data_IF_807229779507
#
_entry.id   IF_807229779507
#
_cell.length_a   1.000
_cell.length_b   1.000
_cell.length_c   1.000
_cell.angle_alpha   90.00
_cell.angle_beta   90.00
_cell.angle_gamma   90.00
#
_symmetry.space_group_name_H-M   'P 1'
#
loop_
_entity.id
_entity.type
_entity.pdbx_description
1 polymer ?
#
# COMPACT_ATOMS: atom_id res chain seq x y z
N UNK A 1 -27.45 12.67 6.27
CA UNK A 1 -28.00 12.31 7.56
C UNK A 1 -29.20 12.55 8.11
N UNK A 2 -29.88 11.69 8.85
CA UNK A 2 -31.01 11.36 8.99
C UNK A 2 -32.26 10.64 8.31
N UNK A 3 -32.36 10.62 6.97
CA UNK A 3 -32.96 9.93 5.79
C UNK A 3 -33.66 8.66 6.36
N UNK A 4 -31.95 7.83 6.36
CA UNK A 4 -32.34 6.31 7.23
C UNK A 4 -33.03 6.01 7.79
N UNK A 5 -33.34 6.74 9.00
CA UNK A 5 -34.32 6.76 10.28
C UNK A 5 -35.14 7.22 9.78
N UNK A 6 -35.40 8.06 8.60
CA UNK A 6 -37.10 8.87 9.08
C UNK A 6 -37.78 7.62 8.12
N UNK A 7 -36.72 6.83 7.41
CA UNK A 7 -37.75 5.75 6.54
C UNK A 7 -38.25 4.24 6.89
N UNK A 8 -37.45 4.75 8.26
CA UNK A 8 -37.54 2.65 9.23
C UNK A 8 -38.88 2.66 9.31
N UNK A 9 -39.10 1.79 8.52
CA UNK A 9 -40.77 0.94 9.19
C UNK A 9 -41.68 1.23 8.50
N UNK A 10 -41.18 2.16 7.39
CA UNK A 10 -42.20 3.29 6.33
C UNK A 10 -43.11 2.61 5.62
N UNK A 11 -44.22 2.08 4.82
CA UNK A 11 -44.79 1.59 4.08
C UNK A 11 -44.61 2.42 2.37
N UNK A 12 -44.50 1.63 1.69
CA UNK A 12 -45.11 2.71 0.27
C UNK A 12 -46.20 2.88 0.12
N UNK A 13 -46.42 4.99 -0.24
CA UNK A 13 -47.28 5.12 -0.03
C UNK A 13 -47.20 6.55 0.79
N UNK A 14 -46.58 6.21 2.20
CA UNK A 14 -46.03 6.85 3.46
C UNK A 14 -45.45 7.91 3.43
N UNK A 15 -45.55 9.22 3.66
CA UNK A 15 -44.74 10.21 4.05
C UNK A 15 -44.16 10.53 5.41
N UNK A 16 -43.12 11.28 5.25
CA UNK A 16 -42.34 11.42 6.46
C UNK A 16 -41.65 13.07 6.34
N UNK A 17 -41.42 13.95 7.24
CA UNK A 17 -40.93 14.85 7.11
C UNK A 17 -39.57 14.84 8.35
N UNK A 18 -38.43 15.23 8.36
CA UNK A 18 -37.46 15.45 9.13
C UNK A 18 -36.51 16.84 8.80
N UNK A 19 -35.85 16.89 9.50
CA UNK A 19 -34.88 18.40 9.53
C UNK A 19 -33.11 17.91 9.29
N UNK A 20 -32.96 18.39 8.50
CA UNK A 20 -31.50 17.71 7.94
C UNK A 20 -30.83 19.25 7.77
N UNK A 21 -29.63 18.86 7.73
CA UNK A 21 -28.50 19.88 7.38
C UNK A 21 -28.60 19.85 5.87
N UNK A 22 -28.06 21.23 4.38
CA UNK A 22 -28.43 20.84 3.54
C UNK A 22 -27.09 20.89 3.29
N UNK A 23 -26.70 19.41 2.49
CA UNK A 23 -24.95 19.53 2.42
C UNK A 23 -24.46 20.04 0.81
N UNK A 24 -24.82 20.89 0.34
CA UNK A 24 -24.54 21.79 -0.72
C UNK A 24 -25.62 22.80 -1.18
N UNK A 25 -24.96 23.28 -2.21
CA UNK A 25 -25.30 24.80 -3.05
C UNK A 25 -25.18 25.79 -2.27
N UNK A 26 -26.10 27.24 -2.33
CA UNK A 26 -26.54 28.48 -1.73
C UNK A 26 -26.67 28.24 -0.57
N UNK A 27 -27.37 26.87 -0.08
CA UNK A 27 -27.96 26.84 1.13
C UNK A 27 -27.00 26.17 1.89
N UNK A 28 -25.98 26.03 1.76
CA UNK A 28 -25.06 24.35 2.67
C UNK A 28 -25.07 24.77 3.96
N UNK A 29 -25.01 24.02 4.82
CA UNK A 29 -24.61 24.25 6.30
C UNK A 29 -26.47 24.82 6.57
N UNK A 30 -27.27 25.16 6.03
CA UNK A 30 -28.79 25.79 7.13
C UNK A 30 -29.60 24.41 7.16
N UNK A 31 -30.38 24.51 8.35
CA UNK A 31 -31.30 23.38 8.68
C UNK A 31 -32.56 23.61 7.60
N UNK A 32 -33.02 22.56 7.05
CA UNK A 32 -34.25 22.65 6.41
C UNK A 32 -35.04 21.26 6.62
N UNK A 33 -36.00 21.57 6.45
CA UNK A 33 -37.44 20.53 6.98
C UNK A 33 -37.15 19.93 5.21
N UNK A 34 -36.91 18.78 5.67
CA UNK A 34 -36.93 17.39 4.43
C UNK A 34 -38.36 16.54 4.36
N UNK A 35 -39.36 16.64 3.52
CA UNK A 35 -40.46 15.87 2.95
C UNK A 35 -39.90 14.52 2.40
N UNK A 36 -40.36 13.37 2.69
CA UNK A 36 -40.13 12.29 1.67
C UNK A 36 -41.37 11.54 1.53
N UNK A 37 -41.43 11.16 0.61
CA UNK A 37 -42.67 10.25 0.32
C UNK A 37 -42.29 8.82 -0.48
N UNK A 38 -42.67 7.55 0.09
CA UNK A 38 -42.10 6.48 -0.36
C UNK A 38 -42.52 6.29 -1.41
N UNK A 39 -42.10 5.81 -2.54
CA UNK A 39 -42.82 5.40 -3.92
C UNK A 39 -42.90 4.01 -3.90
N UNK A 40 -41.96 3.38 -3.26
CA UNK A 40 -41.92 2.01 -3.51
C UNK A 40 -41.19 0.97 -2.55
N UNK A 41 -41.51 0.22 -1.45
CA UNK A 41 -40.41 -0.79 -1.17
C UNK A 41 -40.26 -1.94 -1.71
N UNK A 42 -38.88 -2.20 -2.09
CA UNK A 42 -38.36 -3.36 -2.90
C UNK A 42 -37.53 -4.06 -1.78
N UNK A 43 -37.85 -5.32 -1.77
CA UNK A 43 -37.15 -6.24 -1.05
C UNK A 43 -36.03 -7.15 -2.19
N UNK A 44 -34.74 -6.71 -1.78
CA UNK A 44 -33.10 -7.66 -2.62
C UNK A 44 -33.72 -8.89 -2.21
N UNK A 45 -33.67 -10.18 -3.02
CA UNK A 45 -33.93 -11.81 -3.36
C UNK A 45 -32.51 -11.60 -4.00
N UNK A 46 -31.38 -12.06 -3.11
CA UNK A 46 -30.30 -12.80 -2.90
C UNK A 46 -30.45 -14.08 -3.92
N UNK A 47 -29.62 -14.53 -4.91
CA UNK A 47 -29.49 -15.34 -5.55
C UNK A 47 -29.16 -16.84 -4.41
N UNK A 48 -29.74 -18.09 -4.76
CA UNK A 48 -29.20 -19.19 -4.11
C UNK A 48 -27.35 -19.39 -4.50
N UNK A 49 -26.44 -19.91 -3.65
CA UNK A 49 -24.98 -19.81 -3.65
C UNK A 49 -25.06 -21.48 -4.46
N UNK A 50 -25.40 -21.56 -5.91
CA UNK A 50 -24.83 -22.50 -6.30
C UNK A 50 -24.20 -22.39 -7.66
N UNK A 51 -23.90 -23.37 -8.01
CA UNK A 51 -23.43 -23.37 -9.65
C UNK A 51 -23.39 -22.03 -10.88
N UNK A 52 -24.70 -22.00 -10.85
CA UNK A 52 -25.30 -20.71 -11.57
C UNK A 52 -25.03 -19.88 -10.88
N UNK A 53 -24.87 -19.32 -9.93
CA UNK A 53 -24.58 -18.30 -9.41
C UNK A 53 -22.97 -17.93 -9.40
N UNK A 54 -22.39 -19.33 -9.77
CA UNK A 54 -20.67 -18.97 -9.72
C UNK A 54 -20.14 -18.53 -10.82
N UNK A 55 -21.14 -19.19 -12.02
CA UNK A 55 -20.94 -18.85 -13.55
C UNK A 55 -21.49 -17.52 -13.92
N UNK A 56 -22.17 -16.88 -13.26
CA UNK A 56 -23.07 -15.75 -13.30
C UNK A 56 -22.23 -14.24 -12.82
N UNK A 57 -21.69 -14.58 -11.31
CA UNK A 57 -20.59 -13.96 -10.54
C UNK A 57 -19.30 -13.80 -10.85
N UNK A 58 -18.96 -14.75 -11.71
CA UNK A 58 -17.67 -15.16 -11.77
C UNK A 58 -16.87 -15.37 -12.97
N UNK A 59 -15.46 -16.06 -12.99
CA UNK A 59 -15.42 -17.30 -14.26
C UNK A 59 -15.07 -18.37 -13.63
N UNK A 60 -15.58 -18.69 -12.52
CA UNK A 60 -15.36 -20.65 -12.29
C UNK A 60 -16.84 -20.63 -12.96
N UNK A 61 -16.74 -22.10 -12.95
CA UNK A 61 -17.44 -22.79 -13.69
C UNK A 61 -18.87 -23.75 -11.96
N UNK A 62 -18.20 -23.66 -11.30
CA UNK A 62 -18.69 -24.03 -9.88
C UNK A 62 -18.76 -23.68 -8.95
N UNK A 63 -19.03 -23.20 -7.46
CA UNK A 63 -19.41 -22.87 -6.60
C UNK A 63 -18.25 -22.90 -5.62
N UNK A 64 -17.88 -24.46 -5.95
CA UNK A 64 -16.63 -24.50 -5.11
C UNK A 64 -15.51 -24.35 -5.20
N UNK A 65 -15.14 -23.55 -6.86
CA UNK A 65 -13.93 -23.32 -7.61
C UNK A 65 -14.32 -21.95 -6.79
N UNK A 66 -15.09 -21.10 -6.91
CA UNK A 66 -15.28 -19.98 -6.64
C UNK A 66 -15.14 -20.01 -5.03
N UNK A 67 -15.75 -20.57 -4.23
CA UNK A 67 -15.25 -20.88 -2.72
C UNK A 67 -13.39 -20.96 -2.57
N UNK A 68 -13.24 -21.89 -3.33
CA UNK A 68 -11.78 -22.33 -3.26
C UNK A 68 -10.48 -21.04 -3.57
N UNK A 69 -11.01 -20.27 -4.83
CA UNK A 69 -10.42 -18.39 -4.77
C UNK A 69 -10.68 -17.83 -4.01
N UNK A 70 -11.80 -17.18 -3.35
CA UNK A 70 -12.58 -16.64 -2.18
C UNK A 70 -11.47 -17.12 -1.11
N UNK A 71 -11.60 -17.97 -0.76
CA UNK A 71 -10.75 -18.54 0.67
C UNK A 71 -9.08 -18.29 0.40
N UNK A 72 -8.59 -18.45 -1.07
CA UNK A 72 -7.04 -18.27 -1.30
C UNK A 72 -6.70 -16.65 -1.17
N UNK A 73 -7.56 -15.87 -1.32
CA UNK A 73 -7.98 -14.47 -1.69
C UNK A 73 -7.97 -14.05 0.59
N UNK A 74 -8.91 -14.43 0.47
CA UNK A 74 -8.57 -13.87 1.96
C UNK A 74 -7.51 -14.91 2.79
N UNK A 75 -6.67 -15.76 2.45
CA UNK A 75 -5.46 -16.77 3.32
C UNK A 75 -4.66 -15.18 2.81
N UNK A 76 -4.59 -14.54 1.45
CA UNK A 76 -3.21 -14.29 1.42
C UNK A 76 -3.21 -12.73 1.94
N UNK A 77 -4.55 -12.63 1.84
CA UNK A 77 -5.04 -11.47 2.71
C UNK A 77 -4.71 -11.15 4.15
N UNK A 78 -4.66 -12.07 5.01
CA UNK A 78 -4.53 -12.61 6.13
C UNK A 78 -3.36 -12.81 6.45
N UNK A 79 -2.33 -13.68 5.36
CA UNK A 79 -0.83 -13.38 5.64
C UNK A 79 -0.01 -11.93 5.48
N UNK A 80 -0.47 -11.33 4.62
CA UNK A 80 0.00 -9.91 4.16
C UNK A 80 0.04 -9.25 5.76
N UNK A 81 -1.35 -9.07 6.13
CA UNK A 81 -1.96 -8.68 7.50
C UNK A 81 -0.79 -8.90 8.61
N UNK A 82 -0.59 -10.42 8.61
CA UNK A 82 -0.32 -10.52 9.65
C UNK A 82 1.71 -10.66 9.34
N UNK A 83 2.08 -10.70 8.24
CA UNK A 83 3.21 -9.51 8.22
C UNK A 83 3.39 -8.46 8.29
N UNK A 84 2.64 -7.72 7.89
CA UNK A 84 2.49 -6.15 8.45
C UNK A 84 3.12 -6.04 9.83
N UNK A 85 1.76 -6.63 10.68
CA UNK A 85 1.63 -6.81 12.60
C UNK A 85 3.38 -7.33 12.82
N UNK A 86 3.51 -8.03 11.94
CA UNK A 86 5.23 -9.23 12.75
C UNK A 86 6.24 -7.63 12.26
N UNK A 87 5.53 -7.03 11.17
CA UNK A 87 7.45 -6.22 11.29
C UNK A 87 6.85 -4.88 11.79
N UNK A 88 5.26 -4.49 12.60
CA UNK A 88 5.30 -3.12 13.11
C UNK A 88 5.55 -3.93 14.61
N UNK A 89 5.25 -5.14 14.95
CA UNK A 89 5.71 -5.83 16.07
C UNK A 89 7.50 -5.42 16.42
N UNK A 90 8.29 -5.96 15.28
CA UNK A 90 9.86 -5.98 14.85
C UNK A 90 10.55 -4.98 15.44
N UNK A 91 9.91 -3.60 14.69
CA UNK A 91 10.64 -2.24 14.73
C UNK A 91 9.87 -1.59 16.31
N UNK A 92 8.91 -1.77 16.78
CA UNK A 92 8.28 -1.78 18.40
C UNK A 92 9.10 -2.26 19.52
N UNK A 93 9.34 -3.02 18.99
CA UNK A 93 10.41 -3.98 20.09
C UNK A 93 12.07 -3.31 19.63
N UNK A 94 12.35 -3.21 18.43
CA UNK A 94 13.44 -2.49 18.61
C UNK A 94 13.87 -1.17 19.42
N UNK A 95 12.88 -0.19 18.82
CA UNK A 95 12.06 1.19 19.80
C UNK A 95 12.61 1.23 21.63
N UNK A 96 11.82 -0.16 22.05
CA UNK A 96 11.54 -0.46 23.20
C UNK A 96 12.51 -0.06 24.27
N UNK A 97 12.55 1.25 25.12
CA UNK A 97 13.24 1.56 26.14
C UNK A 97 14.90 2.05 25.57
N UNK A 98 14.64 2.65 24.31
CA UNK A 98 15.51 3.59 23.45
C UNK A 98 14.79 5.11 23.45
N UNK A 99 15.24 6.33 23.96
CA UNK A 99 14.81 7.46 23.47
C UNK A 99 15.39 7.89 22.07
N UNK A 100 15.02 7.84 21.22
CA UNK A 100 15.42 8.83 19.43
C UNK A 100 14.89 9.70 19.67
N UNK A 101 16.04 10.93 19.69
CA UNK A 101 15.63 12.30 19.62
C UNK A 101 15.75 12.53 17.59
N UNK A 102 14.67 12.59 17.58
CA UNK A 102 14.20 13.50 16.29
C UNK A 102 15.13 14.29 15.59
N UNK A 103 15.96 14.82 14.64
CA UNK A 103 16.09 15.92 14.09
C UNK A 103 14.96 17.41 14.31
N UNK A 104 15.16 17.79 14.45
CA UNK A 104 14.14 19.58 14.35
C UNK A 104 13.84 19.89 13.33
N UNK A 105 14.66 20.32 12.50
CA UNK A 105 14.40 20.94 11.05
C UNK A 105 13.94 19.68 10.08
N UNK A 106 14.47 18.98 9.78
CA UNK A 106 13.91 17.51 9.00
C UNK A 106 12.62 17.21 9.30
N UNK A 107 12.02 17.29 10.72
CA UNK A 107 10.60 17.16 11.70
C UNK A 107 9.84 18.44 11.14
N UNK A 108 9.82 19.08 11.28
CA UNK A 108 9.74 20.61 10.85
C UNK A 108 9.25 20.87 9.26
N UNK A 109 10.27 19.59 8.18
CA UNK A 109 10.01 19.93 6.97
C UNK A 109 8.70 18.77 6.42
N UNK A 110 8.82 17.40 7.19
CA UNK A 110 8.33 16.21 6.99
C UNK A 110 6.89 16.75 7.21
N UNK A 111 6.61 17.41 8.44
CA UNK A 111 5.37 17.54 8.77
C UNK A 111 4.66 18.68 8.29
N UNK A 112 5.31 20.14 7.90
CA UNK A 112 4.84 20.80 7.07
C UNK A 112 4.16 20.02 5.18
N UNK A 113 4.97 19.05 4.84
CA UNK A 113 4.48 18.28 3.80
C UNK A 113 2.84 17.13 4.12
N UNK A 114 3.12 16.88 5.44
CA UNK A 114 2.14 15.63 5.96
C UNK A 114 0.79 16.47 5.84
N UNK A 115 1.05 17.49 6.69
CA UNK A 115 0.02 18.75 6.70
C UNK A 115 -0.48 19.29 5.29
N UNK A 116 0.30 19.55 4.34
CA UNK A 116 -0.38 19.62 2.88
C UNK A 116 -0.89 18.44 2.16
N UNK A 117 -0.98 17.40 2.58
CA UNK A 117 -1.46 16.38 1.80
C UNK A 117 -2.79 16.12 3.09
N UNK A 118 -2.92 16.35 3.52
CA UNK A 118 -4.16 16.63 4.49
C UNK A 118 -5.46 17.72 4.63
N UNK A 119 -4.93 19.04 4.15
CA UNK A 119 -5.00 20.19 3.81
C UNK A 119 -4.76 21.04 2.46
N UNK A 120 -5.50 21.48 1.97
CA UNK A 120 -5.23 22.53 1.04
C UNK A 120 -4.33 23.96 1.77
N UNK A 121 -4.73 24.25 3.07
CA UNK A 121 -3.88 24.94 3.70
C UNK A 121 -3.39 24.72 5.15
N UNK A 122 -2.35 23.88 5.15
CA UNK A 122 -1.76 23.69 6.56
C UNK A 122 -1.59 24.61 7.36
N UNK A 123 -2.25 25.88 7.25
CA UNK A 123 -2.70 26.73 8.25
C UNK A 123 -3.72 26.71 8.81
N UNK A 124 -4.54 26.05 8.78
CA UNK A 124 -5.75 26.05 8.41
C UNK A 124 -5.78 24.63 9.10
N UNK A 125 -5.11 23.62 9.42
CA UNK A 125 -5.04 22.53 9.87
C UNK A 125 -5.27 22.44 11.12
N UNK A 126 -6.39 22.05 11.70
CA UNK A 126 -6.96 21.71 13.29
C UNK A 126 -5.86 21.66 14.26
N UNK A 127 -6.06 21.75 15.45
CA UNK A 127 -5.15 21.10 16.43
C UNK A 127 -5.24 19.92 16.35
N UNK A 128 -6.04 19.21 16.50
CA UNK A 128 -5.97 17.33 16.27
C UNK A 128 -5.36 16.87 14.71
N UNK A 129 -5.52 17.16 13.78
CA UNK A 129 -4.70 17.43 12.33
C UNK A 129 -3.16 17.55 12.62
N UNK A 130 -2.28 18.73 13.34
CA UNK A 130 -1.63 18.90 13.44
C UNK A 130 -0.95 17.80 14.69
N UNK A 131 -1.56 17.38 15.27
CA UNK A 131 -1.07 16.58 16.25
C UNK A 131 -0.75 14.89 15.65
N UNK A 132 -1.90 14.75 15.09
CA UNK A 132 -1.30 13.37 14.36
C UNK A 132 -0.38 13.44 13.41
N UNK A 133 -0.51 14.35 12.24
CA UNK A 133 0.87 14.20 11.51
C UNK A 133 2.00 14.53 12.49
N UNK A 134 2.18 15.14 13.49
CA UNK A 134 3.29 15.15 14.24
C UNK A 134 3.80 13.56 14.96
N UNK A 135 2.62 12.96 15.34
CA UNK A 135 3.02 11.85 15.62
C UNK A 135 3.42 11.09 14.74
N UNK A 136 2.78 11.01 13.37
CA UNK A 136 3.10 10.55 12.33
C UNK A 136 4.77 10.25 11.81
N UNK A 137 4.91 11.57 11.94
CA UNK A 137 6.26 12.26 11.01
C UNK A 137 7.31 11.81 12.04
N UNK A 138 6.92 12.27 13.30
CA UNK A 138 7.80 11.25 14.96
C UNK A 138 8.13 9.78 14.61
N UNK A 139 7.06 9.23 14.40
CA UNK A 139 6.94 7.82 14.19
C UNK A 139 8.21 7.56 13.22
N UNK A 140 7.37 8.06 11.82
CA UNK A 140 8.34 7.54 10.54
C UNK A 140 10.05 7.58 10.85
N UNK A 141 9.83 9.15 11.16
CA UNK A 141 11.40 9.11 11.43
C UNK A 141 12.42 8.40 12.17
N UNK A 142 11.67 7.74 13.19
CA UNK A 142 12.11 6.90 14.45
C UNK A 142 12.60 5.76 13.75
N UNK A 143 11.71 5.25 13.13
CA UNK A 143 11.56 3.77 12.34
C UNK A 143 12.61 3.76 11.61
N UNK A 144 13.02 4.68 10.52
CA UNK A 144 13.69 4.73 10.12
C UNK A 144 15.11 4.76 10.40
N UNK A 145 15.71 6.07 11.07
CA UNK A 145 16.57 6.11 12.08
C UNK A 145 16.84 4.56 12.84
N UNK A 146 16.21 3.67 12.91
CA UNK A 146 16.31 2.66 13.56
C UNK A 146 16.65 1.14 12.57
N UNK A 147 15.51 1.29 11.56
CA UNK A 147 16.20 0.62 10.04
C UNK A 147 17.75 0.58 9.84
N UNK A 148 18.24 2.26 9.67
CA UNK A 148 19.26 2.25 9.15
C UNK A 148 20.42 2.16 10.34
N UNK A 149 20.16 2.32 11.32
CA UNK A 149 21.08 1.43 12.36
C UNK A 149 21.12 -0.46 12.38
N UNK A 150 20.02 -0.48 12.04
CA UNK A 150 19.54 -2.48 12.24
C UNK A 150 20.57 -2.51 10.78
N UNK A 151 20.21 -1.73 9.42
CA UNK A 151 21.44 -2.03 8.28
C UNK A 151 23.14 -2.30 8.68
N UNK A 152 23.07 -1.05 9.43
CA UNK A 152 24.65 -0.84 9.50
C UNK A 152 25.07 -2.36 10.78
N UNK A 153 24.22 -2.05 11.38
CA UNK A 153 24.77 -3.48 12.18
C UNK A 153 24.62 -4.61 12.24
N UNK A 154 23.95 -4.96 10.93
CA UNK A 154 23.81 -6.20 10.04
C UNK A 154 24.66 -6.18 9.13
N UNK A 155 25.89 -5.35 8.82
CA UNK A 155 26.57 -4.89 7.70
C UNK A 155 25.75 -5.50 6.15
N UNK A 156 24.57 -4.96 5.94
CA UNK A 156 23.61 -4.78 4.95
C UNK A 156 24.23 -4.56 3.31
N UNK A 157 24.28 -5.33 2.37
CA UNK A 157 24.84 -4.92 1.51
C UNK A 157 23.87 -4.92 0.48
N UNK A 158 24.27 -3.51 -0.16
CA UNK A 158 23.08 -2.99 -1.33
C UNK A 158 23.87 -3.10 -2.40
N UNK A 159 23.23 -3.97 -3.25
CA UNK A 159 23.93 -4.29 -4.67
C UNK A 159 23.07 -3.24 -5.74
N UNK A 160 23.72 -3.34 -6.90
CA UNK A 160 22.98 -2.39 -7.81
C UNK A 160 21.65 -3.38 -8.35
N UNK A 161 21.98 -4.50 -8.47
CA UNK A 161 20.32 -5.18 -8.74
C UNK A 161 19.71 -4.93 -7.68
N UNK A 162 19.68 -4.64 -6.94
CA UNK A 162 18.83 -4.40 -5.47
C UNK A 162 17.41 -3.25 -5.90
N UNK A 163 18.35 -2.56 -5.82
CA UNK A 163 18.32 -1.14 -6.29
C UNK A 163 17.55 -1.09 -7.52
N UNK A 164 17.99 -2.00 -8.59
CA UNK A 164 17.37 -2.04 -10.23
C UNK A 164 15.65 -2.55 -9.66
N UNK A 165 15.47 -3.70 -9.03
CA UNK A 165 14.70 -4.51 -8.92
C UNK A 165 13.55 -3.53 -7.98
N UNK A 166 13.99 -2.61 -7.22
CA UNK A 166 13.48 -1.92 -6.46
C UNK A 166 12.74 -0.85 -7.06
N UNK A 167 13.39 0.17 -7.49
CA UNK A 167 12.88 0.88 -8.59
C UNK A 167 12.10 0.51 -9.82
N UNK A 168 11.90 -0.89 -10.02
CA UNK A 168 11.17 -1.66 -10.91
C UNK A 168 10.12 -2.12 -10.45
N UNK A 169 9.72 -2.27 -9.08
CA UNK A 169 8.76 -2.77 -8.48
C UNK A 169 8.00 -1.84 -8.41
N UNK A 170 8.04 -0.21 -7.68
CA UNK A 170 7.69 1.24 -7.90
C UNK A 170 6.80 1.17 -9.27
N UNK A 171 7.57 1.21 -10.58
CA UNK A 171 7.66 2.30 -12.05
C UNK A 171 6.45 1.19 -11.83
N UNK A 172 6.51 -0.32 -11.77
CA UNK A 172 5.45 -1.31 -12.27
C UNK A 172 3.83 -0.51 -11.40
N UNK A 173 4.12 -0.35 -10.29
CA UNK A 173 3.02 -0.20 -8.88
C UNK A 173 2.90 1.16 -9.54
N UNK A 174 3.24 2.16 -10.16
CA UNK A 174 2.85 2.99 -10.70
C UNK A 174 2.26 2.86 -12.38
N UNK A 175 2.55 1.88 -12.79
CA UNK A 175 1.97 1.67 -14.31
C UNK A 175 2.91 2.12 -15.04
N UNK A 176 4.21 2.46 -14.67
CA UNK A 176 5.50 3.55 -15.34
C UNK A 176 6.23 2.63 -15.98
N UNK A 177 6.94 3.27 -17.19
CA UNK A 177 8.12 2.18 -18.21
C UNK A 177 9.18 2.06 -17.22
N UNK A 178 9.50 1.30 -16.43
CA UNK A 178 10.45 0.70 -15.52
C UNK A 178 11.76 1.46 -15.96
N UNK A 179 12.69 1.38 -17.14
CA UNK A 179 13.77 2.46 -17.78
C UNK A 179 13.74 3.67 -17.99
N UNK A 180 12.35 3.95 -18.09
CA UNK A 180 11.97 5.84 -17.80
C UNK A 180 12.24 6.11 -16.78
N UNK A 181 11.25 5.55 -15.42
CA UNK A 181 11.60 5.83 -13.85
C UNK A 181 12.85 5.60 -13.60
N UNK A 182 13.40 4.66 -13.74
CA UNK A 182 14.89 4.47 -13.35
C UNK A 182 15.59 5.93 -13.82
N UNK A 183 15.86 6.41 -14.74
CA UNK A 183 16.50 7.63 -15.32
C UNK A 183 16.00 8.75 -14.85
N UNK A 184 14.63 8.91 -14.66
CA UNK A 184 14.28 10.23 -13.51
C UNK A 184 14.25 10.43 -12.87
N UNK A 185 14.67 9.25 -11.58
CA UNK A 185 15.18 9.06 -10.51
C UNK A 185 16.98 9.51 -10.27
N UNK A 186 17.69 8.73 -11.39
CA UNK A 186 18.96 9.04 -11.54
C UNK A 186 19.04 10.72 -11.60
N UNK A 187 18.29 11.18 -12.96
CA UNK A 187 18.44 12.26 -13.45
C UNK A 187 18.04 13.39 -12.01
N UNK A 188 17.11 13.11 -10.76
CA UNK A 188 16.83 13.82 -10.27
C UNK A 188 17.79 13.88 -8.90
N UNK A 189 18.70 12.79 -8.85
CA UNK A 189 19.62 12.79 -8.05
C UNK A 189 18.90 11.73 -6.44
N UNK A 190 17.66 11.23 -6.82
CA UNK A 190 17.05 10.61 -5.78
C UNK A 190 17.66 9.30 -5.96
N UNK A 191 19.27 8.79 -6.63
CA UNK A 191 19.29 7.47 -6.44
C UNK A 191 20.11 7.32 -4.76
N UNK A 192 20.35 7.96 -4.12
CA UNK A 192 20.90 8.01 -3.13
C UNK A 192 20.09 7.68 -1.98
N UNK A 193 18.82 8.11 -2.15
CA UNK A 193 17.34 8.01 -1.28
C UNK A 193 17.04 5.79 -1.65
N UNK A 194 17.10 5.84 -2.56
CA UNK A 194 16.72 4.78 -3.19
C UNK A 194 17.54 3.27 -2.82
N UNK A 195 18.99 3.51 -2.78
CA UNK A 195 20.00 2.84 -2.35
C UNK A 195 19.88 2.28 -0.44
N UNK A 196 19.72 3.75 0.28
CA UNK A 196 19.25 3.90 1.54
C UNK A 196 18.04 2.85 1.70
N UNK A 197 16.96 3.28 1.17
CA UNK A 197 15.62 2.51 1.28
C UNK A 197 15.88 0.60 1.08
N UNK A 198 16.38 0.65 0.05
CA UNK A 198 16.99 -1.14 -0.16
C UNK A 198 17.40 -1.28 1.10
N UNK A 199 18.39 -0.73 1.15
CA UNK A 199 19.59 -0.97 2.93
C UNK A 199 18.63 -1.21 4.31
N UNK A 200 17.89 -0.34 4.42
CA UNK A 200 16.40 -0.27 5.49
C UNK A 200 16.05 -1.79 5.34
N UNK A 201 14.99 -1.87 3.82
CA UNK A 201 14.11 -2.79 3.42
C UNK A 201 14.91 -4.29 3.55
N UNK A 202 16.29 -4.18 3.15
CA UNK A 202 17.15 -5.32 3.37
C UNK A 202 17.73 -5.87 5.13
N UNK A 203 17.73 -4.86 5.52
CA UNK A 203 18.17 -4.71 7.03
C UNK A 203 17.05 -5.05 7.90
N UNK A 204 15.68 -4.69 7.62
CA UNK A 204 14.48 -5.23 8.52
C UNK A 204 14.17 -6.88 7.91
N UNK A 205 14.45 -7.42 7.20
CA UNK A 205 14.30 -8.23 6.58
C UNK A 205 14.98 -9.33 7.08
N UNK A 206 16.95 -8.91 7.12
CA UNK A 206 17.58 -10.22 7.47
C UNK A 206 17.65 -9.84 9.45
N UNK A 207 16.64 -9.06 9.79
CA UNK A 207 16.72 -8.87 11.39
C UNK A 207 15.46 -9.68 11.81
N UNK A 208 14.31 -9.72 10.99
CA UNK A 208 13.09 -10.02 11.37
C UNK A 208 13.54 -11.72 10.86
N UNK A 209 14.33 -12.40 9.72
CA UNK A 209 14.87 -13.50 9.99
C UNK A 209 15.39 -14.37 11.42
N UNK A 210 16.20 -12.98 11.62
CA UNK A 210 17.30 -13.39 12.83
C UNK A 210 16.61 -13.55 14.35
N UNK A 211 14.97 -13.76 14.30
CA UNK A 211 14.05 -13.69 15.18
C UNK A 211 13.18 -14.58 15.10
N UNK A 212 12.64 -15.11 15.95
CA UNK A 212 11.03 -16.04 16.10
C UNK A 212 9.63 -15.00 16.37
N UNK A 213 8.70 -15.31 15.59
CA UNK A 213 7.81 -14.44 16.39
C UNK A 213 6.37 -15.35 16.89
N UNK A 214 5.86 -14.81 17.48
CA UNK A 214 5.06 -15.77 17.93
C UNK A 214 3.56 -14.95 18.53
N UNK A 215 2.44 -15.44 17.84
CA UNK A 215 0.83 -15.19 17.71
C UNK A 215 0.02 -16.13 19.06
N UNK A 216 -0.27 -15.51 19.83
CA UNK A 216 -1.19 -16.27 21.04
C UNK A 216 -0.50 -17.92 21.71
N UNK A 217 0.76 -17.25 21.73
CA UNK A 217 1.49 -18.66 22.25
C UNK A 217 1.93 -19.16 21.33
N UNK A 218 1.50 -19.46 19.70
CA UNK A 218 2.31 -20.28 18.69
C UNK A 218 3.25 -19.17 18.15
N UNK A 219 4.12 -20.67 17.31
CA UNK A 219 4.88 -20.30 16.39
C UNK A 219 4.54 -19.21 15.34
N UNK A 220 5.10 -18.25 15.08
CA UNK A 220 4.46 -17.76 13.69
C UNK A 220 5.38 -17.98 12.45
N UNK A 221 5.37 -18.67 11.50
CA UNK A 221 6.00 -18.60 10.38
C UNK A 221 5.63 -17.47 9.11
N UNK A 222 6.73 -16.35 8.74
CA UNK A 222 6.93 -15.69 7.79
C UNK A 222 7.50 -15.57 6.53
N UNK A 223 7.91 -17.23 7.07
CA UNK A 223 8.69 -17.84 5.13
C UNK A 223 8.25 -17.08 4.26
N UNK A 224 7.08 -16.80 3.93
CA UNK A 224 6.43 -17.01 2.64
C UNK A 224 6.58 -15.48 2.49
N UNK A 225 6.84 -14.47 3.17
CA UNK A 225 7.01 -12.81 3.04
C UNK A 225 8.57 -12.56 3.43
N UNK A 226 9.04 -13.41 4.00
CA UNK A 226 10.59 -13.13 4.31
C UNK A 226 11.20 -13.35 3.29
N UNK A 227 10.97 -14.89 2.35
CA UNK A 227 11.67 -15.61 1.06
C UNK A 227 13.21 -16.01 2.21
N UNK A 228 14.06 -16.83 1.16
CA UNK A 228 15.17 -17.56 1.85
C UNK A 228 16.47 -16.30 2.02
N UNK A 229 17.53 -16.87 2.39
CA UNK A 229 18.62 -16.09 2.87
C UNK A 229 19.10 -15.69 1.09
N UNK A 230 19.81 -14.77 1.03
CA UNK A 230 20.25 -13.99 -0.45
C UNK A 230 21.38 -15.24 -1.19
N UNK A 231 21.66 -16.23 -0.57
CA UNK A 231 22.81 -17.44 -1.41
C UNK A 231 22.28 -17.49 -2.79
N UNK A 232 20.65 -18.19 -3.02
CA UNK A 232 20.03 -18.13 -3.48
C UNK A 232 19.87 -16.86 -4.95
N UNK A 233 19.76 -15.63 -3.82
CA UNK A 233 18.85 -14.78 -5.23
C UNK A 233 19.75 -14.09 -5.98
N UNK A 234 21.11 -13.99 -5.86
CA UNK A 234 22.37 -13.75 -7.01
C UNK A 234 22.24 -14.22 -8.03
N UNK A 235 21.70 -15.37 -8.21
CA UNK A 235 21.83 -16.34 -9.13
C UNK A 235 20.85 -16.23 -10.44
N UNK A 236 19.69 -15.95 -9.36
CA UNK A 236 17.92 -16.21 -10.17
C UNK A 236 17.75 -14.24 -10.95
N UNK A 237 18.37 -13.88 -9.85
CA UNK A 237 18.39 -12.16 -10.53
C UNK A 237 19.00 -11.66 -11.57
N UNK A 238 20.00 -12.39 -11.50
CA UNK A 238 21.99 -12.50 -12.53
C UNK A 238 21.47 -13.25 -14.09
N UNK A 239 20.13 -14.39 -14.29
CA UNK A 239 19.73 -14.63 -15.10
C UNK A 239 18.60 -14.18 -15.85
N UNK A 240 17.86 -13.51 -14.98
CA UNK A 240 16.49 -12.34 -15.22
C UNK A 240 17.15 -10.85 -16.11
N UNK A 241 17.86 -10.83 -15.26
CA UNK A 241 18.37 -8.96 -15.95
C UNK A 241 18.94 -9.23 -17.30
N UNK A 242 19.83 -10.85 -17.43
CA UNK A 242 20.92 -10.65 -18.56
C UNK A 242 19.66 -11.35 -19.58
N UNK A 243 18.58 -12.03 -19.37
CA UNK A 243 17.41 -12.28 -20.24
C UNK A 243 16.74 -10.98 -20.63
N UNK A 244 16.35 -9.75 -19.57
CA UNK A 244 15.88 -9.00 -19.86
C UNK A 244 16.90 -8.03 -20.91
N UNK A 245 18.10 -7.94 -20.87
CA UNK A 245 19.14 -7.13 -21.14
C UNK A 245 19.41 -7.72 -22.71
N UNK A 246 19.28 -9.32 -23.68
CA UNK A 246 19.49 -9.76 -23.96
C UNK A 246 18.31 -9.07 -25.05
N UNK A 247 17.44 -9.55 -24.86
CA UNK A 247 15.87 -9.15 -25.26
C UNK A 247 15.32 -7.43 -25.79
N UNK A 248 16.07 -6.61 -25.13
CA UNK A 248 16.69 -5.30 -25.38
C UNK A 248 17.62 -5.00 -26.15
N UNK A 249 19.15 -5.80 -26.54
CA UNK A 249 19.60 -5.81 -27.48
C UNK A 249 19.11 -6.42 -29.00
N UNK A 250 18.40 -7.22 -28.57
CA UNK A 250 17.67 -8.12 -30.12
C UNK A 250 16.53 -6.79 -30.56
N UNK A 251 16.08 -5.71 -29.82
CA UNK A 251 15.08 -5.14 -30.28
C UNK A 251 15.69 -3.99 -30.74
N UNK A 252 16.49 -3.81 -30.52
CA UNK A 252 17.63 -2.10 -30.88
C UNK A 252 18.51 -2.77 -32.40
N UNK A 253 18.81 -4.12 -32.67
CA UNK A 253 19.14 -4.58 -33.58
C UNK A 253 17.80 -4.47 -34.80
N UNK A 254 16.76 -4.67 -34.55
CA UNK A 254 15.87 -4.51 -35.61
C UNK A 254 15.26 -3.14 -36.03
N UNK A 255 15.49 -2.51 -35.16
CA UNK A 255 15.07 -0.52 -35.28
C UNK A 255 16.48 -0.09 -36.69
N UNK A 256 17.91 -0.66 -36.35
CA UNK A 256 18.83 0.19 -37.56
C UNK A 256 18.68 -1.07 -38.83
N UNK A 257 18.03 -1.89 -38.85
CA UNK A 257 17.72 -2.78 -39.98
C UNK A 257 16.49 -2.05 -40.65
N UNK A 258 15.52 -1.94 -40.35
CA UNK A 258 14.09 -1.13 -40.98
C UNK A 258 14.62 0.50 -41.37
N UNK A 259 15.56 1.45 -41.23
CA UNK A 259 16.62 2.48 -41.19
C UNK A 259 17.05 2.36 -42.25
N UNK A 260 17.96 1.25 -42.99
CA UNK A 260 18.41 1.40 -44.11
C UNK A 260 17.92 1.15 -45.64
N UNK A 261 16.74 0.53 -45.56
CA UNK A 261 16.09 0.63 -46.79
C UNK A 261 15.53 1.57 -47.21
N UNK A 262 15.34 2.61 -46.27
CA UNK A 262 14.20 3.94 -47.15
C UNK A 262 15.50 5.07 -47.56
N UNK A 263 16.17 4.99 -48.22
CA UNK A 263 17.06 6.19 -48.94
C UNK A 263 16.91 5.51 -50.59
#
# INVERSE_FOLDING_TARGET
DGLDEALEGLSAGEETSFNSKLQGGEHEGEEALVKVKVNSVKTEELPELDDDFAQDASEFDTLDELKADVRKAAERDAEGRQATEARDAFIAKLEEGAEIPVPKGVKADMLEQQLKNVTADPSKATDEQKADAEKQVVKELTDQMVLDALAEKLDVKVSQADVTNFLASIAQQYGMDPSAFIQAIVKNGQLGSAVQEVGRSKGLLAGMRAVTFKSEGETLDLSSFLGEAAEDEESESVEAASAAAAVADELAKKDDENTADAE
#
